data_IF_410449208304
#
_entry.id   IF_410449208304
#
_cell.length_a   1.000
_cell.length_b   1.000
_cell.length_c   1.000
_cell.angle_alpha   90.00
_cell.angle_beta   90.00
_cell.angle_gamma   90.00
#
_symmetry.space_group_name_H-M   'P 1'
#
loop_
_entity.id
_entity.type
_entity.pdbx_description
1 polymer ?
#
# COMPACT_ATOMS: atom_id res chain seq x y z
N UNK A 1 -17.19 27.60 -39.28
CA UNK A 1 -16.67 28.16 -38.48
C UNK A 1 -17.23 27.17 -36.68
N UNK A 2 -17.08 25.69 -36.40
CA UNK A 2 -17.79 25.42 -35.44
C UNK A 2 -17.31 25.78 -34.27
N UNK A 3 -18.34 26.23 -33.62
CA UNK A 3 -17.89 26.92 -32.32
C UNK A 3 -17.98 25.62 -31.24
N UNK A 4 -17.07 25.23 -30.75
CA UNK A 4 -17.19 24.25 -30.19
C UNK A 4 -17.65 25.22 -28.64
N UNK A 5 -18.52 24.42 -27.85
CA UNK A 5 -18.89 24.78 -26.18
C UNK A 5 -18.22 24.75 -25.58
N UNK A 6 -17.81 25.45 -24.68
CA UNK A 6 -16.78 26.59 -24.17
C UNK A 6 -16.63 25.04 -22.87
N UNK A 7 -16.08 23.97 -22.71
CA UNK A 7 -15.38 23.19 -21.72
C UNK A 7 -14.75 24.13 -21.12
N UNK A 8 -15.34 23.88 -20.01
CA UNK A 8 -14.50 25.21 -18.86
C UNK A 8 -12.97 25.71 -18.85
N UNK A 9 -12.49 26.26 -18.01
CA UNK A 9 -10.86 26.49 -17.76
C UNK A 9 -10.58 24.85 -17.39
N UNK A 10 -9.37 24.57 -18.25
CA UNK A 10 -8.53 23.77 -18.10
C UNK A 10 -7.19 24.19 -18.38
N UNK A 11 -6.56 24.07 -17.14
CA UNK A 11 -5.34 25.50 -16.52
C UNK A 11 -4.21 24.46 -17.40
N UNK A 12 -4.13 22.82 -17.14
CA UNK A 12 -2.84 21.87 -17.71
C UNK A 12 -3.20 21.30 -19.14
N UNK A 13 -4.29 21.57 -19.86
CA UNK A 13 -4.41 21.22 -20.83
C UNK A 13 -4.64 19.72 -21.47
N UNK A 14 -4.62 19.09 -19.86
CA UNK A 14 -4.88 17.69 -20.63
C UNK A 14 -6.20 17.02 -20.90
N UNK A 15 -7.30 17.55 -21.13
CA UNK A 15 -8.69 17.92 -22.13
C UNK A 15 -9.69 17.46 -21.20
N UNK A 16 -9.33 17.82 -19.26
CA UNK A 16 -10.13 17.56 -18.45
C UNK A 16 -10.44 18.87 -17.63
N UNK A 17 -11.70 19.67 -18.07
CA UNK A 17 -12.24 20.35 -17.09
C UNK A 17 -11.77 20.71 -15.63
N UNK A 18 -10.75 21.83 -14.91
CA UNK A 18 -10.57 22.26 -13.66
C UNK A 18 -11.42 21.70 -12.74
N UNK A 19 -12.79 21.80 -13.03
CA UNK A 19 -14.35 21.90 -12.38
C UNK A 19 -14.01 19.95 -12.11
N UNK A 20 -13.37 19.25 -12.66
CA UNK A 20 -13.58 17.29 -12.75
C UNK A 20 -11.93 17.24 -12.45
N UNK A 21 -11.01 17.63 -12.51
CA UNK A 21 -9.51 17.52 -12.65
C UNK A 21 -9.45 17.46 -11.32
N UNK A 22 -8.46 16.45 -10.43
CA UNK A 22 -7.61 16.47 -9.39
C UNK A 22 -7.06 17.17 -9.02
N UNK A 23 -5.87 16.80 -10.15
CA UNK A 23 -4.31 17.79 -10.46
C UNK A 23 -4.88 18.85 -11.62
N UNK A 24 -6.11 20.31 -11.46
CA UNK A 24 -5.78 21.17 -12.64
C UNK A 24 -4.30 21.88 -13.01
N UNK A 25 -3.11 21.71 -12.68
CA UNK A 25 -1.90 21.95 -12.89
C UNK A 25 -0.76 21.07 -13.30
N UNK A 26 -1.53 19.92 -13.18
CA UNK A 26 -0.46 18.56 -13.37
C UNK A 26 -1.01 17.70 -14.52
N UNK A 27 -0.31 17.78 -15.36
CA UNK A 27 -1.21 17.37 -16.92
C UNK A 27 -0.73 15.54 -16.83
N UNK A 28 -0.15 14.82 -15.96
CA UNK A 28 0.36 13.45 -16.39
C UNK A 28 -0.79 12.86 -14.79
N UNK A 29 -2.06 13.69 -14.64
CA UNK A 29 -3.35 12.71 -13.91
C UNK A 29 -4.05 13.50 -13.87
N UNK A 30 -5.55 13.46 -14.03
CA UNK A 30 -6.52 13.73 -14.47
C UNK A 30 -7.82 13.30 -13.13
N UNK A 31 -7.50 11.73 -12.85
CA UNK A 31 -8.44 11.08 -11.66
C UNK A 31 -7.24 10.72 -10.69
N UNK A 32 -8.20 10.42 -9.16
CA UNK A 32 -7.58 9.84 -8.25
C UNK A 32 -8.67 8.93 -7.93
N UNK A 33 -8.33 8.07 -7.04
CA UNK A 33 -9.22 6.50 -6.45
C UNK A 33 -8.39 6.02 -5.15
N UNK A 34 -9.00 5.55 -4.73
CA UNK A 34 -8.06 5.07 -2.91
C UNK A 34 -9.13 3.85 -3.08
N UNK A 35 -8.40 3.00 -2.59
CA UNK A 35 -8.59 1.66 -2.04
C UNK A 35 -8.00 1.69 0.08
N UNK A 36 -8.81 1.61 0.81
CA UNK A 36 -10.69 1.58 0.67
C UNK A 36 -11.20 2.84 0.84
N UNK A 37 -10.75 3.90 1.32
CA UNK A 37 -11.07 5.60 0.82
C UNK A 37 -10.24 6.28 1.34
N UNK A 38 -9.84 7.58 0.93
CA UNK A 38 -8.79 8.43 0.86
C UNK A 38 -9.03 8.73 2.67
N UNK A 39 -7.42 8.68 2.87
CA UNK A 39 -7.02 8.58 4.69
C UNK A 39 -7.74 7.66 5.49
N UNK A 40 -8.25 6.49 4.74
CA UNK A 40 -8.74 4.80 5.69
C UNK A 40 -8.25 4.20 5.11
N UNK A 41 -8.05 2.94 5.77
CA UNK A 41 -6.96 2.04 5.95
C UNK A 41 -8.02 0.58 5.90
N UNK A 42 -7.71 -0.48 4.88
CA UNK A 42 -7.71 -1.53 5.06
C UNK A 42 -6.96 -2.44 5.78
N UNK A 43 -7.30 -3.55 6.52
CA UNK A 43 -6.34 -4.68 7.31
C UNK A 43 -6.09 -5.88 6.38
N UNK A 44 -4.92 -6.55 6.34
CA UNK A 44 -4.70 -8.07 5.68
C UNK A 44 -3.93 -8.62 6.90
N UNK A 45 -4.91 -10.27 7.11
CA UNK A 45 -4.25 -10.61 8.21
C UNK A 45 -3.98 -11.96 7.78
N UNK A 46 -2.57 -12.12 7.83
CA UNK A 46 -2.11 -13.83 7.45
C UNK A 46 -2.04 -14.36 8.74
N UNK A 47 -1.65 -16.19 8.26
CA UNK A 47 -1.10 -16.68 9.35
C UNK A 47 0.16 -17.32 8.89
N UNK A 48 1.10 -17.66 10.18
CA UNK A 48 2.52 -18.33 9.61
C UNK A 48 2.58 -19.25 8.95
N UNK A 49 1.45 -20.57 9.13
CA UNK A 49 1.62 -22.05 9.04
C UNK A 49 0.61 -22.67 7.91
N UNK A 50 0.11 -21.44 7.10
CA UNK A 50 -0.79 -21.81 5.91
C UNK A 50 -0.02 -23.20 4.87
N UNK A 51 -0.65 -23.76 4.62
CA UNK A 51 -1.97 -24.75 4.61
C UNK A 51 -2.17 -25.29 6.08
N UNK A 52 -0.90 -25.90 6.52
CA UNK A 52 -0.92 -26.48 8.22
C UNK A 52 -2.19 -25.53 9.13
N UNK A 53 -2.98 -26.64 9.65
CA UNK A 53 -3.35 -26.44 11.52
C UNK A 53 -2.67 -25.56 12.15
N UNK A 54 -2.16 -24.11 12.01
CA UNK A 54 -1.97 -23.33 13.44
C UNK A 54 -2.89 -22.88 14.39
N UNK A 55 -2.48 -21.78 14.98
CA UNK A 55 -3.71 -21.67 16.42
C UNK A 55 -5.05 -20.50 16.03
N UNK A 56 -4.78 -20.17 14.51
CA UNK A 56 -6.26 -19.59 14.11
C UNK A 56 -6.55 -18.12 14.47
N UNK A 57 -5.56 -17.30 15.31
CA UNK A 57 -6.26 -15.94 15.74
C UNK A 57 -5.66 -14.63 14.46
N UNK A 58 -5.26 -15.18 13.77
CA UNK A 58 -5.07 -14.05 12.52
C UNK A 58 -4.02 -13.26 12.73
N UNK A 59 -2.98 -13.55 13.94
CA UNK A 59 -2.45 -11.97 14.62
C UNK A 59 -1.08 -12.19 14.17
N UNK A 60 -0.44 -13.06 13.29
CA UNK A 60 0.88 -13.88 12.97
C UNK A 60 1.40 -12.39 11.98
N UNK A 61 0.56 -11.99 11.27
CA UNK A 61 1.28 -10.97 10.67
C UNK A 61 -0.34 -10.09 10.33
N UNK A 62 -0.40 -8.60 10.93
CA UNK A 62 -1.42 -7.19 10.38
C UNK A 62 -0.73 -6.28 9.66
N UNK A 63 -1.18 -6.32 8.38
CA UNK A 63 -0.77 -4.83 7.78
C UNK A 63 -1.47 -4.34 7.81
N UNK A 64 -1.85 -3.14 7.81
CA UNK A 64 -2.72 -1.97 7.62
C UNK A 64 -2.46 -1.58 5.78
N UNK A 65 -3.10 -1.06 4.95
CA UNK A 65 -2.96 -0.89 3.69
C UNK A 65 -3.59 0.32 3.30
N UNK A 66 -3.07 1.44 2.36
CA UNK A 66 -4.14 2.68 1.70
C UNK A 66 -3.45 2.24 0.21
N UNK A 67 -3.60 2.40 -0.84
CA UNK A 67 -3.81 2.28 -2.21
C UNK A 67 -4.08 3.55 -2.60
N UNK A 68 -3.68 4.29 -3.73
CA UNK A 68 -4.08 5.58 -4.09
C UNK A 68 -3.73 5.11 -5.76
N UNK A 69 -4.58 5.36 -6.44
CA UNK A 69 -4.19 5.21 -8.19
C UNK A 69 -4.48 6.13 -8.73
N UNK A 70 -3.96 6.50 -9.42
CA UNK A 70 -3.76 8.10 -10.45
C UNK A 70 -4.01 7.65 -11.80
N UNK A 71 -4.93 8.30 -12.38
CA UNK A 71 -4.95 8.11 -13.94
C UNK A 71 -4.90 9.15 -14.68
N UNK A 72 -4.46 9.08 -15.90
CA UNK A 72 -4.43 10.44 -17.07
C UNK A 72 -6.11 10.87 -17.62
N UNK A 73 -6.54 11.78 -18.31
CA UNK A 73 -7.46 12.12 -18.83
C UNK A 73 -8.15 10.68 -19.73
N UNK A 74 -7.05 9.87 -20.24
CA UNK A 74 -7.73 8.87 -21.12
C UNK A 74 -8.08 7.37 -20.33
N UNK A 75 -8.11 7.97 -18.99
CA UNK A 75 -9.02 6.92 -17.54
C UNK A 75 -7.63 5.93 -17.78
N UNK A 76 -6.16 5.93 -18.26
CA UNK A 76 -4.82 4.99 -17.90
C UNK A 76 -4.36 4.84 -16.50
N UNK A 77 -4.54 4.07 -15.71
CA UNK A 77 -3.22 4.03 -14.94
C UNK A 77 -2.18 4.68 -15.00
N UNK A 78 -1.60 5.53 -14.34
CA UNK A 78 -0.17 6.45 -14.93
C UNK A 78 0.70 6.17 -13.40
N UNK A 79 -0.28 6.18 -12.19
CA UNK A 79 0.78 6.18 -11.09
C UNK A 79 -0.43 5.24 -9.95
N UNK A 80 0.45 4.41 -8.96
CA UNK A 80 -0.10 3.51 -8.08
C UNK A 80 1.13 3.79 -6.93
N UNK A 81 0.39 4.87 -5.42
CA UNK A 81 0.95 4.56 -4.65
C UNK A 81 0.42 3.83 -3.27
N UNK A 82 1.20 2.92 -2.72
CA UNK A 82 1.07 2.49 -1.64
C UNK A 82 1.33 2.82 -0.44
N UNK A 83 0.31 3.03 0.52
CA UNK A 83 0.82 2.80 2.44
C UNK A 83 0.92 1.70 2.94
N UNK A 84 1.74 1.22 3.23
CA UNK A 84 1.36 -0.02 4.91
C UNK A 84 1.98 0.19 6.03
N UNK A 85 0.91 0.06 7.09
CA UNK A 85 1.45 -0.11 8.06
C UNK A 85 1.50 -1.65 9.18
N UNK A 86 2.63 -1.95 9.47
CA UNK A 86 3.06 -3.17 9.75
C UNK A 86 2.44 -3.19 11.19
N UNK A 87 1.15 -4.12 11.61
CA UNK A 87 0.56 -3.56 13.03
C UNK A 87 0.75 -4.62 13.79
N UNK A 88 1.42 -5.55 13.97
CA UNK A 88 1.10 -7.33 14.28
C UNK A 88 2.27 -7.90 13.73
N UNK A 89 3.48 -8.44 14.50
CA UNK A 89 4.03 -9.75 13.87
C UNK A 89 4.37 -10.53 15.19
N UNK A 90 3.48 -11.54 15.28
CA UNK A 90 2.67 -12.69 16.45
C UNK A 90 4.14 -13.73 15.95
N UNK A 91 4.46 -14.19 14.78
CA UNK A 91 4.89 -15.10 14.23
C UNK A 91 6.81 -15.36 14.80
N UNK A 92 6.88 -16.88 14.75
CA UNK A 92 8.23 -16.97 15.38
C UNK A 92 9.27 -17.39 13.88
N UNK A 93 8.74 -17.43 12.98
CA UNK A 93 9.57 -17.03 11.38
C UNK A 93 9.65 -15.75 10.91
N UNK A 94 10.84 -15.60 10.04
CA UNK A 94 11.14 -14.52 9.47
C UNK A 94 10.56 -14.19 8.61
N UNK A 95 9.08 -13.18 8.86
CA UNK A 95 8.26 -13.41 7.46
C UNK A 95 8.36 -11.77 6.66
N UNK A 96 8.02 -11.96 5.86
CA UNK A 96 7.97 -11.34 4.38
C UNK A 96 6.77 -10.59 4.06
N UNK A 97 6.52 -8.94 3.76
CA UNK A 97 5.38 -8.67 3.31
C UNK A 97 5.46 -8.45 1.37
N UNK A 98 4.64 -8.77 1.20
CA UNK A 98 5.19 -7.80 -0.37
C UNK A 98 3.83 -8.49 -1.51
N UNK A 99 3.52 -7.06 -2.43
CA UNK A 99 2.62 -6.66 -3.37
C UNK A 99 2.93 -7.37 -5.15
N UNK A 100 1.73 -8.32 -5.37
CA UNK A 100 2.30 -8.43 -6.57
C UNK A 100 1.39 -7.85 -7.73
N UNK A 101 1.49 -6.84 -8.62
CA UNK A 101 0.27 -6.19 -9.70
C UNK A 101 0.23 -7.14 -11.20
N UNK A 102 -0.80 -7.47 -10.98
CA UNK A 102 -1.42 -8.17 -12.44
C UNK A 102 -1.11 -7.42 -13.69
N UNK A 103 0.27 -6.99 -14.33
CA UNK A 103 0.65 -6.53 -15.09
C UNK A 103 1.67 -7.09 -15.67
N UNK A 104 2.65 -6.77 -16.76
CA UNK A 104 3.62 -7.40 -16.87
C UNK A 104 4.28 -6.32 -16.65
N UNK A 105 6.08 -6.81 -16.26
CA UNK A 105 6.78 -5.49 -15.77
C UNK A 105 7.42 -4.80 -16.86
N UNK A 106 7.52 -4.79 -18.42
CA UNK A 106 7.23 -4.03 -19.25
C UNK A 106 6.31 -2.84 -19.54
N UNK A 107 5.26 -2.89 -18.54
CA UNK A 107 4.57 -1.73 -18.24
C UNK A 107 5.07 -0.49 -17.19
N UNK A 108 6.00 -0.97 -16.25
CA UNK A 108 6.46 -0.10 -15.07
C UNK A 108 7.55 0.60 -15.38
N UNK A 109 7.08 2.03 -15.43
CA UNK A 109 8.18 2.72 -16.05
C UNK A 109 9.30 2.77 -14.62
N UNK A 110 9.11 2.72 -13.75
CA UNK A 110 9.69 3.13 -12.27
C UNK A 110 9.28 2.43 -11.09
N UNK A 111 9.88 2.20 -10.36
CA UNK A 111 9.55 1.90 -8.89
C UNK A 111 10.09 2.33 -7.74
N UNK A 112 9.34 3.36 -6.73
CA UNK A 112 10.40 3.42 -5.46
C UNK A 112 9.62 2.75 -4.59
N UNK A 113 10.59 2.76 -3.43
CA UNK A 113 10.34 1.96 -2.17
C UNK A 113 11.37 1.48 -1.20
N UNK A 114 10.75 2.00 -0.07
CA UNK A 114 11.92 1.87 1.21
C UNK A 114 12.29 0.28 1.85
N UNK A 115 13.48 -0.23 1.31
CA UNK A 115 14.05 -1.94 2.28
C UNK A 115 13.72 -2.19 3.02
N UNK A 116 13.09 -2.08 4.39
CA UNK A 116 13.31 -2.31 5.60
C UNK A 116 13.53 -3.60 5.63
N UNK A 117 15.07 -3.97 6.43
CA UNK A 117 15.00 -5.72 7.04
C UNK A 117 14.96 -5.29 8.70
N UNK A 118 13.31 -5.90 8.48
CA UNK A 118 13.46 -6.05 10.10
C UNK A 118 14.01 -7.08 10.64
N UNK A 119 14.86 -6.91 11.48
CA UNK A 119 15.94 -7.95 12.10
C UNK A 119 15.03 -8.11 13.37
N UNK A 120 14.19 -8.76 13.46
CA UNK A 120 13.62 -9.39 14.81
C UNK A 120 14.68 -10.74 15.58
N UNK A 121 15.54 -10.06 15.83
CA UNK A 121 16.62 -10.75 16.85
C UNK A 121 16.03 -11.44 17.87
N UNK A 122 15.56 -12.75 17.93
CA UNK A 122 15.13 -13.72 19.22
C UNK A 122 16.42 -13.93 20.03
N UNK A 123 16.41 -13.20 20.94
CA UNK A 123 17.74 -13.46 21.95
C UNK A 123 16.69 -13.56 23.17
N UNK A 124 16.44 -15.17 23.49
CA UNK A 124 16.22 -15.51 24.71
C UNK A 124 17.55 -16.14 25.47
N UNK A 125 17.81 -15.42 26.74
CA UNK A 125 18.52 -15.39 27.31
C UNK A 125 17.78 -15.86 28.56
N UNK A 126 17.92 -16.88 29.17
CA UNK A 126 17.43 -17.93 29.66
C UNK A 126 15.85 -17.39 31.10
N UNK A 127 14.96 -17.55 31.18
CA UNK A 127 14.46 -17.75 32.29
C UNK A 127 13.28 -18.92 32.21
N UNK A 128 13.51 -20.07 33.32
CA UNK A 128 12.99 -21.15 33.51
C UNK A 128 11.86 -21.45 33.92
N UNK A 129 10.88 -21.79 33.69
CA UNK A 129 9.92 -22.70 34.14
C UNK A 129 8.61 -22.07 33.97
N UNK A 130 7.37 -22.87 33.22
CA UNK A 130 6.03 -23.38 33.68
C UNK A 130 5.25 -21.58 33.77
N UNK A 131 4.73 -21.20 32.90
CA UNK A 131 3.09 -21.06 32.50
C UNK A 131 2.92 -20.49 30.70
N UNK A 132 1.70 -20.95 30.49
CA UNK A 132 1.15 -20.97 28.66
C UNK A 132 1.09 -19.15 29.29
N UNK A 133 0.80 -18.70 27.94
CA UNK A 133 0.88 -17.32 28.12
C UNK A 133 1.93 -16.35 27.89
N UNK A 134 2.20 -16.58 26.53
CA UNK A 134 2.99 -15.54 25.79
C UNK A 134 2.92 -14.53 24.51
N UNK A 135 1.62 -14.11 24.58
CA UNK A 135 1.32 -12.87 24.04
C UNK A 135 2.11 -11.98 24.01
N UNK A 136 3.36 -11.99 23.07
CA UNK A 136 4.63 -10.93 23.01
C UNK A 136 3.29 -9.72 22.28
N UNK A 137 2.82 -8.56 22.80
CA UNK A 137 2.30 -7.46 22.53
C UNK A 137 3.90 -6.87 21.89
N UNK A 138 4.68 -6.48 20.86
CA UNK A 138 5.17 -5.67 20.46
C UNK A 138 5.05 -4.32 21.01
N UNK A 139 6.02 -3.27 21.18
CA UNK A 139 5.80 -2.23 22.15
C UNK A 139 5.03 -1.29 21.49
N UNK A 140 3.96 -0.91 21.65
CA UNK A 140 3.13 -0.20 20.64
C UNK A 140 3.09 0.79 20.45
N UNK A 141 4.37 1.10 20.31
CA UNK A 141 4.96 2.47 19.82
C UNK A 141 5.77 2.88 18.60
N UNK A 142 5.85 1.45 17.62
CA UNK A 142 7.03 1.86 16.70
C UNK A 142 6.10 0.90 15.36
N UNK A 143 5.65 1.88 15.11
CA UNK A 143 4.86 1.74 13.72
C UNK A 143 5.47 1.54 12.88
N UNK A 144 5.99 0.70 11.94
CA UNK A 144 6.74 0.42 10.69
C UNK A 144 5.88 0.92 9.32
N UNK A 145 5.69 2.42 9.06
CA UNK A 145 5.20 2.84 7.75
C UNK A 145 6.11 2.93 6.42
N UNK A 146 5.69 1.81 5.86
CA UNK A 146 6.29 1.82 4.37
C UNK A 146 5.23 2.68 3.15
N UNK A 147 6.14 3.45 2.34
CA UNK A 147 5.74 3.85 1.31
C UNK A 147 6.46 3.77 0.05
N UNK A 148 5.47 3.42 -0.95
CA UNK A 148 6.16 2.79 -2.24
C UNK A 148 5.16 3.33 -3.40
N UNK A 149 5.75 4.64 -4.41
CA UNK A 149 5.18 4.53 -5.62
C UNK A 149 5.73 3.99 -6.85
N UNK A 150 4.93 3.70 -7.58
CA UNK A 150 4.88 2.61 -8.89
C UNK A 150 4.47 3.77 -10.18
N UNK A 151 5.43 4.23 -10.75
CA UNK A 151 5.15 4.62 -12.00
C UNK A 151 4.41 3.59 -13.62
N UNK A 152 3.82 3.92 -14.45
CA UNK A 152 3.30 3.08 -15.40
C UNK A 152 3.18 4.01 -16.85
N UNK A 153 3.84 3.12 -17.87
CA UNK A 153 3.72 3.70 -19.06
C UNK A 153 2.72 3.76 -19.95
N UNK A 154 2.01 4.39 -20.40
CA UNK A 154 0.33 5.00 -20.39
C UNK A 154 0.69 4.66 -22.08
#
# INVERSE_FOLDING_TARGET
>A
MVKTKPYGVDSDGDGVPDSQDAAPSDPAYAFVTHGPAANQYGSLAFEDAFPYKGDYDMNDMIVDYNIEERRNASNKVTQLRGKFVLKAMGASYRNGFGIELPIPPSKVASATGMKIRALFLHRVESFLNTQKDKTFRGKEDEKFIYQGTAYFIS
#
